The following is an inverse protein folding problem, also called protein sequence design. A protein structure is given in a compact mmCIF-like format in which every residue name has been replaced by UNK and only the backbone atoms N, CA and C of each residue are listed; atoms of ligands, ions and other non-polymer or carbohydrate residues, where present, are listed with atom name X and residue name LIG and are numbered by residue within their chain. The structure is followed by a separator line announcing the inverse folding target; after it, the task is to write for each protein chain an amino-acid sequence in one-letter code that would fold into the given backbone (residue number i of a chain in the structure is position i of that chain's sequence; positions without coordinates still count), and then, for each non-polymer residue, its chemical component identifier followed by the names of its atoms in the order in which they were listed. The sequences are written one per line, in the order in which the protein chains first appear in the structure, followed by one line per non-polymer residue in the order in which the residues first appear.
data_IF_822608604418
#
_entry.id   IF_822608604418
#
_cell.length_a   1.000
_cell.length_b   1.000
_cell.length_c   1.000
_cell.angle_alpha   90.00
_cell.angle_beta   90.00
_cell.angle_gamma   90.00
#
_symmetry.space_group_name_H-M   'P 1'
#
loop_
_entity.id
_entity.type
_entity.pdbx_description
1 polymer ?
#
# COMPACT_ATOMS: atom_id res chain seq x y z
N UNK A 1 -63.77 -22.73 37.65
CA UNK A 1 -63.13 -22.06 38.74
C UNK A 1 -61.54 -22.73 38.47
N UNK A 2 -61.48 -23.69 37.79
CA UNK A 2 -60.17 -24.45 37.05
C UNK A 2 -59.94 -22.89 36.34
N UNK A 3 -58.92 -22.97 35.54
CA UNK A 3 -58.38 -22.20 34.31
C UNK A 3 -57.88 -20.38 34.52
N UNK A 4 -57.72 -19.96 35.49
CA UNK A 4 -57.08 -18.79 35.79
C UNK A 4 -55.24 -18.96 36.54
N UNK A 5 -55.34 -19.68 37.00
CA UNK A 5 -54.03 -19.57 38.31
C UNK A 5 -52.60 -20.14 37.05
N UNK A 6 -53.14 -20.76 36.35
CA UNK A 6 -51.63 -21.61 35.48
C UNK A 6 -51.72 -20.74 34.46
N UNK A 7 -52.56 -19.98 33.81
CA UNK A 7 -52.25 -19.31 33.00
C UNK A 7 -50.94 -17.98 33.03
N UNK A 8 -51.38 -17.47 34.30
CA UNK A 8 -49.78 -16.74 34.37
C UNK A 8 -48.22 -17.15 34.91
N UNK A 9 -48.79 -18.56 34.87
CA UNK A 9 -46.95 -19.22 35.37
C UNK A 9 -46.51 -19.86 34.11
N UNK A 10 -47.25 -19.91 32.92
CA UNK A 10 -46.49 -20.08 31.63
C UNK A 10 -45.85 -18.83 30.93
N UNK A 11 -46.43 -18.14 31.30
CA UNK A 11 -46.12 -16.41 30.96
C UNK A 11 -44.54 -15.95 32.06
N UNK A 12 -44.38 -16.89 32.58
CA UNK A 12 -42.83 -16.81 33.07
C UNK A 12 -41.74 -17.21 32.41
N UNK A 13 -41.81 -18.36 31.21
CA UNK A 13 -40.98 -19.47 30.66
C UNK A 13 -41.07 -18.89 29.66
N UNK A 14 -41.18 -18.32 28.72
CA UNK A 14 -40.81 -17.83 27.39
C UNK A 14 -39.90 -16.75 27.35
N UNK A 15 -39.01 -16.84 28.20
CA UNK A 15 -37.55 -16.36 28.12
C UNK A 15 -36.92 -17.15 26.93
N UNK A 16 -37.57 -17.48 25.69
CA UNK A 16 -36.16 -18.57 24.78
C UNK A 16 -35.60 -17.48 25.07
N UNK A 17 -34.18 -17.25 25.43
CA UNK A 17 -33.56 -16.37 25.18
C UNK A 17 -33.02 -17.21 23.69
N UNK A 18 -33.09 -16.49 22.56
CA UNK A 18 -32.24 -16.55 21.24
C UNK A 18 -30.84 -16.35 21.77
N UNK A 19 -29.98 -16.31 22.82
CA UNK A 19 -28.79 -16.71 22.38
C UNK A 19 -28.42 -17.34 21.92
N UNK A 20 -28.84 -17.25 20.52
CA UNK A 20 -27.50 -17.69 19.55
C UNK A 20 -26.40 -17.11 20.07
N UNK A 21 -25.35 -17.76 20.49
CA UNK A 21 -23.97 -17.64 20.60
C UNK A 21 -23.64 -17.60 19.26
N UNK A 22 -24.13 -16.43 18.53
CA UNK A 22 -23.42 -16.40 17.59
C UNK A 22 -22.08 -16.09 18.02
N UNK A 23 -21.13 -17.25 17.78
CA UNK A 23 -19.93 -17.25 17.83
C UNK A 23 -18.99 -15.90 16.68
N UNK A 24 -18.66 -14.54 17.78
CA UNK A 24 -17.97 -13.49 17.07
C UNK A 24 -16.79 -13.64 16.58
N UNK A 25 -16.41 -12.89 15.24
CA UNK A 25 -15.68 -13.03 14.19
C UNK A 25 -14.56 -12.19 15.22
N UNK A 26 -12.90 -12.59 15.50
CA UNK A 26 -12.01 -11.65 15.65
C UNK A 26 -11.81 -10.59 14.80
N UNK A 27 -11.09 -9.60 15.43
CA UNK A 27 -10.46 -8.38 14.29
C UNK A 27 -9.56 -8.95 13.20
N UNK A 28 -9.92 -8.67 11.90
CA UNK A 28 -8.75 -9.24 10.97
C UNK A 28 -7.63 -8.46 11.03
N UNK A 29 -6.47 -9.02 10.97
CA UNK A 29 -5.22 -7.76 11.24
C UNK A 29 -4.88 -6.84 9.95
N UNK A 30 -4.65 -5.37 10.75
CA UNK A 30 -4.18 -4.42 9.76
C UNK A 30 -3.10 -5.05 8.35
N UNK A 31 -3.60 -4.63 7.13
CA UNK A 31 -2.99 -4.80 5.78
C UNK A 31 -1.84 -3.84 5.99
N UNK A 32 -0.64 -3.95 4.89
CA UNK A 32 0.35 -3.18 4.74
C UNK A 32 -0.50 -2.05 3.94
N UNK A 33 0.14 -0.89 3.47
CA UNK A 33 -0.23 0.08 2.77
C UNK A 33 -2.03 -0.07 2.34
N UNK A 34 -2.77 -0.34 3.10
CA UNK A 34 -4.19 -0.24 3.36
C UNK A 34 -5.20 -0.50 4.81
N UNK A 35 -6.54 -0.61 4.41
CA UNK A 35 -7.40 -0.78 5.71
C UNK A 35 -8.41 -1.60 5.65
N UNK A 36 -8.71 -1.90 6.78
CA UNK A 36 -10.12 -3.00 6.30
C UNK A 36 -11.28 -2.03 6.68
N UNK A 37 -12.45 -1.97 6.39
CA UNK A 37 -13.68 -1.80 6.53
C UNK A 37 -14.83 -2.40 6.82
N UNK A 38 -15.47 -2.55 8.03
CA UNK A 38 -16.26 -3.61 8.42
C UNK A 38 -17.97 -3.01 8.07
N UNK A 39 -19.03 -3.72 7.59
CA UNK A 39 -19.63 -3.01 7.60
C UNK A 39 -21.38 -4.74 8.16
N UNK A 40 -22.29 -4.23 9.16
CA UNK A 40 -22.23 -2.93 9.91
C UNK A 40 -20.38 -2.28 10.26
N UNK A 41 -20.55 -1.04 10.89
CA UNK A 41 -19.02 -0.64 11.22
C UNK A 41 -19.56 -0.30 12.84
N UNK A 42 -18.72 -1.10 13.18
CA UNK A 42 -18.47 -1.56 14.98
C UNK A 42 -17.08 -1.35 15.47
N UNK A 43 -17.05 -0.48 16.51
CA UNK A 43 -16.13 -0.48 17.42
C UNK A 43 -15.85 -1.67 18.57
N UNK A 44 -16.53 -2.51 18.11
CA UNK A 44 -16.25 -3.60 19.10
C UNK A 44 -15.31 -4.48 19.07
N UNK A 45 -14.58 -5.68 20.09
CA UNK A 45 -13.41 -6.18 20.14
C UNK A 45 -14.07 -7.33 19.07
N UNK A 46 -14.85 -7.55 18.76
CA UNK A 46 -15.35 -8.86 17.97
C UNK A 46 -16.68 -8.20 17.25
N UNK A 47 -17.12 -9.08 16.16
CA UNK A 47 -17.28 -8.90 15.24
C UNK A 47 -19.02 -9.81 14.84
N UNK A 48 -20.46 -9.80 14.87
CA UNK A 48 -21.34 -10.47 14.87
C UNK A 48 -21.37 -10.95 13.27
N UNK A 49 -21.73 -12.75 13.60
CA UNK A 49 -22.46 -13.82 12.82
C UNK A 49 -23.00 -12.28 11.17
N UNK A 50 -22.39 -12.17 10.24
CA UNK A 50 -23.26 -11.92 8.81
C UNK A 50 -22.79 -10.61 8.35
N UNK A 51 -21.41 -10.01 9.59
CA UNK A 51 -20.49 -8.88 9.49
C UNK A 51 -20.07 -8.90 8.09
N UNK A 52 -19.49 -7.83 7.03
CA UNK A 52 -18.53 -8.12 6.19
C UNK A 52 -17.28 -7.19 6.28
N UNK A 53 -16.28 -7.68 6.24
CA UNK A 53 -14.89 -6.62 6.03
C UNK A 53 -14.91 -6.93 4.85
N UNK A 54 -14.19 -5.55 4.23
CA UNK A 54 -13.86 -5.43 3.04
C UNK A 54 -12.49 -4.84 3.35
N UNK A 55 -11.46 -5.22 2.58
CA UNK A 55 -10.03 -4.85 2.32
C UNK A 55 -10.14 -3.13 1.17
N UNK A 56 -9.63 -2.08 1.65
CA UNK A 56 -9.28 -1.13 1.01
C UNK A 56 -7.55 -0.99 0.94
N UNK A 57 -7.30 -1.22 -0.47
CA UNK A 57 -5.63 -0.57 -0.58
C UNK A 57 -5.69 0.55 -1.59
N UNK A 58 -4.23 1.21 -0.80
CA UNK A 58 -4.19 2.49 -1.40
C UNK A 58 -3.41 2.51 -2.43
N UNK A 59 -3.05 1.63 -2.94
CA UNK A 59 -2.31 1.02 -4.31
C UNK A 59 -3.03 -0.18 -5.46
N UNK A 60 -2.57 -1.00 -5.10
CA UNK A 60 -3.04 -1.95 -6.06
C UNK A 60 -3.14 -3.30 -4.53
N UNK A 61 -4.28 -4.58 -5.01
CA UNK A 61 -4.45 -5.53 -4.32
C UNK A 61 -3.57 -6.63 -5.13
N UNK A 62 -2.90 -7.24 -4.27
CA UNK A 62 -2.21 -8.88 -5.11
C UNK A 62 -3.26 -9.77 -5.27
N UNK A 63 -3.31 -10.89 -5.89
CA UNK A 63 -4.31 -12.13 -6.22
C UNK A 63 -5.33 -12.72 -4.68
N UNK A 64 -6.38 -12.57 -4.81
CA UNK A 64 -7.07 -13.13 -3.26
C UNK A 64 -8.33 -12.25 -3.22
N UNK A 65 -8.69 -12.57 -2.06
CA UNK A 65 -10.31 -12.13 -1.90
C UNK A 65 -10.55 -10.45 -1.35
N UNK A 66 -11.72 -9.67 -2.00
CA UNK A 66 -10.72 -8.88 -1.22
C UNK A 66 -12.26 -8.15 -0.18
N UNK A 67 -12.77 -9.10 0.13
CA UNK A 67 -13.94 -9.24 0.94
C UNK A 67 -14.03 -10.88 1.49
N UNK A 68 -14.79 -10.57 3.00
CA UNK A 68 -14.84 -12.24 3.68
C UNK A 68 -15.77 -11.61 4.64
N UNK A 69 -16.58 -12.45 5.19
CA UNK A 69 -17.92 -12.37 6.37
C UNK A 69 -17.58 -13.42 7.10
N UNK A 70 -18.32 -13.00 8.36
CA UNK A 70 -17.84 -13.91 9.86
C UNK A 70 -19.46 -14.46 9.69
N UNK A 71 -18.83 -15.77 9.70
CA UNK A 71 -19.47 -16.89 9.22
C UNK A 71 -19.56 -17.76 10.47
N UNK A 72 -20.52 -17.88 11.86
CA UNK A 72 -20.57 -18.88 13.20
C UNK A 72 -19.22 -18.53 13.29
N UNK A 73 -18.50 -17.66 13.28
CA UNK A 73 -16.96 -17.17 14.62
C UNK A 73 -15.84 -17.10 13.43
N UNK A 74 -15.93 -17.54 12.45
CA UNK A 74 -14.92 -17.59 11.34
C UNK A 74 -15.08 -16.53 10.49
N UNK A 75 -14.15 -16.13 9.93
CA UNK A 75 -14.00 -15.27 8.37
C UNK A 75 -13.85 -16.34 7.39
N UNK A 76 -15.38 -15.97 6.26
CA UNK A 76 -14.92 -17.14 5.09
C UNK A 76 -15.03 -16.16 3.66
N UNK A 77 -13.64 -16.18 3.13
CA UNK A 77 -12.85 -16.54 3.23
C UNK A 77 -11.73 -16.40 4.32
N UNK A 78 -11.39 -17.23 4.91
CA UNK A 78 -10.16 -17.53 6.50
C UNK A 78 -9.19 -15.99 5.93
N UNK A 79 -9.01 -15.44 4.72
CA UNK A 79 -7.86 -14.83 4.27
C UNK A 79 -8.05 -14.19 3.26
N UNK A 80 -8.21 -12.74 3.48
CA UNK A 80 -7.97 -11.52 2.37
C UNK A 80 -6.80 -11.12 1.35
N UNK A 81 -7.04 -11.31 0.59
CA UNK A 81 -5.67 -10.52 -0.22
C UNK A 81 -4.97 -9.44 0.29
N UNK A 82 -3.23 -9.55 0.16
CA UNK A 82 -2.83 -8.51 0.19
C UNK A 82 -2.51 -7.48 -0.49
N UNK A 83 -2.48 -6.36 0.11
CA UNK A 83 -1.96 -4.47 -0.84
C UNK A 83 -0.42 -5.30 -1.39
N UNK A 84 -0.33 -4.31 -2.62
CA UNK A 84 0.67 -4.71 -3.25
C UNK A 84 1.66 -3.33 -2.65
N UNK A 85 2.50 -4.04 -1.90
CA UNK A 85 3.71 -3.15 -1.05
C UNK A 85 3.92 -2.31 -1.94
N UNK A 86 4.00 -0.76 -1.65
CA UNK A 86 5.14 -0.22 -2.59
C UNK A 86 6.67 -1.11 -2.69
N UNK A 87 6.81 -1.50 -3.73
CA UNK A 87 7.98 -2.32 -4.13
C UNK A 87 9.25 -1.70 -3.29
N UNK A 88 10.38 -2.42 -2.99
CA UNK A 88 11.58 -1.61 -2.65
C UNK A 88 11.56 -0.49 -2.89
N UNK A 89 12.01 0.33 -2.02
CA UNK A 89 12.34 1.46 -2.01
C UNK A 89 13.66 1.95 -3.10
N UNK A 90 13.63 2.05 -4.00
CA UNK A 90 14.61 1.34 -5.20
C UNK A 90 15.25 3.23 -4.85
N UNK A 91 16.88 2.80 -4.64
CA UNK A 91 17.67 3.78 -4.44
C UNK A 91 17.45 4.85 -5.09
N UNK A 92 17.77 6.33 -4.74
CA UNK A 92 17.83 7.29 -5.42
C UNK A 92 19.56 7.83 -5.60
N UNK A 93 19.60 8.16 -6.95
CA UNK A 93 20.97 8.65 -7.07
C UNK A 93 21.20 10.12 -6.98
N UNK A 94 22.85 10.20 -6.47
CA UNK A 94 22.63 11.82 -6.21
C UNK A 94 23.31 11.83 -7.45
N UNK A 95 23.46 13.33 -7.18
CA UNK A 95 23.72 14.75 -7.97
C UNK A 95 25.16 14.00 -8.72
N UNK A 96 25.55 13.86 -10.16
CA UNK A 96 26.46 13.90 -10.48
C UNK A 96 27.72 15.04 -10.37
N UNK A 97 28.27 14.80 -10.57
CA UNK A 97 29.93 15.74 -10.09
C UNK A 97 30.09 15.75 -11.57
N UNK A 98 30.23 17.40 -11.83
CA UNK A 98 30.61 17.98 -13.17
C UNK A 98 31.53 19.28 -12.78
N UNK A 99 32.84 19.29 -13.99
CA UNK A 99 33.23 20.61 -13.52
C UNK A 99 32.72 21.95 -14.57
N UNK A 100 33.18 22.86 -14.60
CA UNK A 100 32.87 24.39 -14.50
C UNK A 100 32.69 24.17 -16.07
N UNK A 101 32.53 23.60 -16.80
CA UNK A 101 32.66 23.47 -18.49
C UNK A 101 31.15 22.90 -19.15
N UNK A 102 30.64 22.62 -18.00
CA UNK A 102 29.48 21.45 -18.45
C UNK A 102 28.32 21.84 -17.50
N UNK A 103 27.31 21.80 -17.76
CA UNK A 103 25.91 21.72 -17.06
C UNK A 103 24.87 20.37 -17.13
N UNK A 104 24.57 19.65 -16.24
CA UNK A 104 24.26 18.63 -15.99
C UNK A 104 22.35 18.70 -15.83
N UNK A 105 21.35 18.23 -16.62
CA UNK A 105 20.07 18.51 -16.59
C UNK A 105 19.39 17.33 -16.43
N UNK A 106 18.17 17.35 -15.53
CA UNK A 106 17.51 15.63 -14.79
C UNK A 106 16.40 15.84 -15.42
N UNK A 107 15.67 14.79 -15.43
CA UNK A 107 14.25 14.73 -16.15
C UNK A 107 13.28 14.89 -14.62
N UNK A 108 14.38 14.12 -13.22
CA UNK A 108 13.31 14.41 -11.74
C UNK A 108 14.34 15.23 -11.18
N UNK A 109 13.81 16.05 -10.66
CA UNK A 109 14.93 16.77 -9.46
C UNK A 109 13.94 16.36 -8.23
N UNK A 110 14.44 16.31 -7.17
CA UNK A 110 14.24 16.34 -5.50
C UNK A 110 15.23 17.08 -5.19
N UNK A 111 14.26 18.40 -4.20
CA UNK A 111 14.72 19.12 -3.26
C UNK A 111 15.82 18.68 -2.54
N UNK A 112 16.95 17.75 -2.54
CA UNK A 112 17.57 17.38 -1.97
C UNK A 112 18.94 17.04 -2.60
N UNK A 113 18.86 16.97 -3.65
CA UNK A 113 20.38 16.74 -4.36
C UNK A 113 20.19 14.94 -4.93
N UNK A 114 19.01 14.38 -4.70
CA UNK A 114 18.43 12.78 -5.17
C UNK A 114 17.54 12.75 -6.61
N UNK A 115 17.86 11.78 -6.72
CA UNK A 115 17.09 11.77 -8.48
C UNK A 115 16.15 10.25 -7.96
N UNK A 116 15.24 9.91 -8.50
CA UNK A 116 14.82 8.70 -8.03
C UNK A 116 15.03 7.77 -9.11
N UNK A 117 14.47 6.49 -8.86
CA UNK A 117 14.99 5.34 -9.91
C UNK A 117 13.94 5.93 -11.06
N UNK A 118 14.99 5.39 -12.51
CA UNK A 118 14.64 5.77 -13.58
C UNK A 118 14.72 7.23 -13.92
N UNK A 119 15.43 8.23 -13.00
CA UNK A 119 15.64 9.17 -13.55
C UNK A 119 16.23 9.17 -14.39
N UNK A 120 16.89 10.29 -15.37
CA UNK A 120 17.68 10.85 -16.45
C UNK A 120 18.62 11.71 -15.87
N UNK A 121 19.74 11.59 -16.35
CA UNK A 121 20.81 12.75 -16.55
C UNK A 121 21.25 13.27 -17.56
N UNK A 122 21.41 14.13 -18.40
CA UNK A 122 21.89 14.86 -19.49
C UNK A 122 23.01 15.64 -19.60
N UNK A 123 24.22 15.85 -20.09
CA UNK A 123 25.32 16.09 -19.83
C UNK A 123 25.54 17.48 -21.18
N UNK A 124 25.57 18.55 -21.22
CA UNK A 124 25.60 19.91 -22.06
C UNK A 124 27.14 20.65 -21.77
N UNK A 125 27.80 20.97 -22.51
CA UNK A 125 28.94 21.85 -22.30
C UNK A 125 28.32 23.42 -22.40
N UNK A 126 28.79 23.96 -21.99
CA UNK A 126 28.37 25.37 -21.71
C UNK A 126 28.93 26.10 -22.82
N UNK A 127 30.28 25.92 -23.17
CA UNK A 127 30.66 26.65 -24.39
C UNK A 127 29.94 26.12 -25.91
N UNK A 128 29.21 25.28 -25.86
CA UNK A 128 28.42 25.19 -27.25
C UNK A 128 29.14 23.94 -27.62
N UNK A 129 30.02 22.96 -27.21
CA UNK A 129 30.79 22.46 -27.90
C UNK A 129 30.18 20.94 -27.87
N UNK A 130 30.25 19.90 -28.54
CA UNK A 130 29.98 18.42 -28.03
C UNK A 130 30.89 17.68 -27.16
N UNK A 131 29.87 16.88 -26.42
CA UNK A 131 30.21 15.73 -25.30
C UNK A 131 31.21 14.76 -26.11
N UNK A 132 32.58 14.34 -25.54
CA UNK A 132 32.93 13.48 -26.23
C UNK A 132 32.98 12.04 -25.00
N UNK A 133 31.99 11.14 -25.80
CA UNK A 133 31.95 10.30 -24.82
C UNK A 133 30.32 10.22 -24.39
N UNK A 134 29.77 9.24 -23.30
CA UNK A 134 28.40 9.59 -22.78
C UNK A 134 27.99 10.80 -22.52
N UNK A 135 27.12 11.02 -23.21
CA UNK A 135 26.11 12.72 -22.97
C UNK A 135 24.99 12.30 -21.97
N UNK A 136 24.84 10.99 -21.66
CA UNK A 136 23.05 10.56 -20.93
C UNK A 136 23.78 9.84 -19.89
N UNK A 137 22.68 9.43 -19.13
CA UNK A 137 22.96 8.19 -17.60
C UNK A 137 21.26 8.21 -17.44
N UNK A 138 20.99 6.69 -16.75
CA UNK A 138 20.20 6.65 -16.06
C UNK A 138 20.35 6.19 -14.62
N UNK A 139 19.38 6.62 -14.01
CA UNK A 139 19.34 5.95 -11.94
C UNK A 139 18.76 4.48 -12.28
N UNK A 140 19.62 3.95 -11.75
CA UNK A 140 19.46 2.20 -11.91
C UNK A 140 20.16 1.64 -10.59
N UNK A 141 18.97 1.46 -9.64
CA UNK A 141 19.65 0.83 -8.17
C UNK A 141 20.41 1.83 -7.36
N UNK A 142 20.25 3.40 -7.72
CA UNK A 142 21.16 4.28 -7.08
C UNK A 142 22.43 4.53 -7.29
N UNK A 143 22.80 3.46 -8.51
CA UNK A 143 24.08 4.00 -9.31
C UNK A 143 23.56 4.70 -11.20
N UNK A 144 24.13 5.91 -11.27
CA UNK A 144 24.14 6.33 -12.69
C UNK A 144 24.65 5.27 -14.01
N UNK A 145 23.97 4.90 -14.81
CA UNK A 145 24.41 4.19 -15.85
C UNK A 145 24.63 4.84 -17.21
N UNK A 146 25.46 4.66 -17.74
CA UNK A 146 26.87 4.47 -17.59
C UNK A 146 27.28 5.45 -16.22
N UNK A 147 28.14 5.04 -15.74
CA UNK A 147 28.60 5.37 -14.21
C UNK A 147 29.59 6.67 -13.92
N UNK A 148 29.98 7.03 -15.85
CA UNK A 148 30.93 8.08 -16.39
C UNK A 148 30.33 8.83 -17.27
N UNK A 149 30.81 10.05 -17.25
CA UNK A 149 30.49 11.27 -18.31
C UNK A 149 31.33 11.44 -19.11
N UNK A 150 30.96 11.55 -20.61
CA UNK A 150 31.98 12.67 -21.63
C UNK A 150 32.31 13.57 -21.34
N UNK A 151 33.38 13.85 -21.56
CA UNK A 151 34.55 15.18 -21.68
C UNK A 151 33.71 16.30 -22.60
N UNK A 152 34.17 17.64 -22.31
CA UNK A 152 33.72 18.70 -23.10
C UNK A 152 34.70 19.13 -24.38
N UNK A 153 34.28 19.19 -25.38
CA UNK A 153 35.06 19.18 -26.55
C UNK A 153 36.14 20.36 -26.24
N UNK A 154 36.95 20.55 -26.92
CA UNK A 154 38.24 21.74 -26.82
C UNK A 154 37.53 22.95 -28.10
N UNK A 155 37.06 23.95 -28.03
CA UNK A 155 36.83 25.21 -29.06
C UNK A 155 37.96 25.22 -29.73
N UNK A 156 38.08 24.63 -31.45
CA UNK A 156 39.27 24.97 -32.01
C UNK A 156 39.39 26.22 -32.54
#
# INVERSE_FOLDING_TARGET
MFILGFILSILFSVLISDASSASDCSPLPEPNDGHIKYNPSSSQATYENGTIAVLMCDLNRKKGPMYTTCVSGYWDPPELAKCEQKGPKRRSCKDIKHGPESNITYSITNAKGRHPHLSTASKECINGTVVLGPSYATCVGGKWVPSYFGECGKKI
#
